data_IF_048135412123
#
_entry.id   IF_048135412123
#
_cell.length_a   1.000
_cell.length_b   1.000
_cell.length_c   1.000
_cell.angle_alpha   90.00
_cell.angle_beta   90.00
_cell.angle_gamma   90.00
#
_symmetry.space_group_name_H-M   'P 1'
#
loop_
_entity.id
_entity.type
_entity.pdbx_description
1 polymer ?
#
# COMPACT_ATOMS: atom_id res chain seq x y z
N UNK A 1 124.80 25.10 0.00
CA UNK A 1 123.89 24.88 -0.60
C UNK A 1 123.10 23.31 -0.89
N UNK A 2 121.92 23.15 -0.64
CA UNK A 2 121.35 22.18 -0.38
C UNK A 2 120.16 21.72 -1.56
N UNK A 3 120.14 21.20 -2.10
CA UNK A 3 119.38 20.85 -3.07
C UNK A 3 118.37 19.87 -2.65
N UNK A 4 116.79 20.30 -2.39
CA UNK A 4 115.97 19.72 -2.04
C UNK A 4 115.48 18.77 -3.53
N UNK A 5 115.09 17.66 -3.63
CA UNK A 5 114.56 16.89 -4.61
C UNK A 5 113.42 16.83 -4.20
N UNK A 6 112.19 17.13 -5.58
CA UNK A 6 110.95 16.89 -5.38
C UNK A 6 110.76 15.58 -5.78
N UNK A 7 110.08 15.04 -5.00
CA UNK A 7 109.52 13.32 -4.69
C UNK A 7 107.92 13.70 -5.34
N UNK A 8 107.89 13.23 -6.78
CA UNK A 8 106.81 13.51 -7.72
C UNK A 8 106.26 11.76 -7.60
N UNK A 9 104.85 12.35 -6.42
CA UNK A 9 104.18 11.25 -6.16
C UNK A 9 103.30 10.85 -7.25
N UNK A 10 103.31 9.47 -7.49
CA UNK A 10 103.06 8.84 -8.65
C UNK A 10 101.23 8.78 -8.66
N UNK A 11 100.94 10.18 -9.11
CA UNK A 11 99.07 10.25 -8.73
C UNK A 11 99.16 8.70 -9.92
N UNK A 12 98.41 7.91 -9.31
CA UNK A 12 97.26 7.12 -10.07
C UNK A 12 96.42 7.43 -10.39
N UNK A 13 95.85 7.06 -11.71
CA UNK A 13 94.94 8.06 -12.65
C UNK A 13 93.65 6.73 -12.07
N UNK A 14 92.89 7.36 -10.89
CA UNK A 14 91.88 6.53 -11.18
C UNK A 14 90.70 6.68 -11.66
N UNK A 15 90.38 5.10 -12.33
CA UNK A 15 89.75 4.77 -13.56
C UNK A 15 88.30 5.84 -12.91
N UNK A 16 87.77 7.00 -13.89
CA UNK A 16 86.55 7.67 -13.60
C UNK A 16 85.38 6.62 -13.77
N UNK A 17 84.95 6.36 -12.75
CA UNK A 17 83.51 5.19 -12.79
C UNK A 17 82.10 5.75 -13.42
N UNK A 18 82.69 5.99 -14.89
CA UNK A 18 81.54 6.46 -15.32
C UNK A 18 80.28 5.48 -15.84
N UNK A 19 79.69 4.66 -14.45
CA UNK A 19 78.10 4.06 -14.56
C UNK A 19 77.55 4.65 -15.55
N UNK A 20 77.11 4.56 -16.37
CA UNK A 20 75.90 4.74 -17.40
C UNK A 20 74.78 5.55 -16.65
N UNK A 21 74.81 4.76 -15.88
CA UNK A 21 73.24 4.92 -14.56
C UNK A 21 72.84 6.30 -13.96
N UNK A 22 74.22 6.57 -13.74
CA UNK A 22 74.61 7.54 -12.26
C UNK A 22 73.95 9.22 -12.90
N UNK A 23 74.00 9.22 -13.92
CA UNK A 23 73.67 10.39 -14.73
C UNK A 23 72.39 11.02 -14.35
N UNK A 24 71.31 9.41 -15.11
CA UNK A 24 70.19 10.08 -15.42
C UNK A 24 69.73 9.44 -13.74
N UNK A 25 70.11 8.92 -12.60
CA UNK A 25 69.41 8.99 -11.36
C UNK A 25 70.01 10.66 -10.69
N UNK A 26 70.94 11.21 -10.64
CA UNK A 26 71.44 12.73 -10.60
C UNK A 26 70.27 13.16 -11.53
N UNK A 27 70.24 13.54 -12.40
CA UNK A 27 68.51 14.21 -12.90
C UNK A 27 67.56 13.98 -12.16
N UNK A 28 67.24 12.71 -11.90
CA UNK A 28 65.90 12.38 -11.07
C UNK A 28 66.07 12.75 -10.01
N UNK A 29 67.05 13.38 -8.96
CA UNK A 29 66.73 14.23 -7.73
C UNK A 29 66.33 15.48 -8.30
N UNK A 30 67.65 15.87 -9.19
CA UNK A 30 67.68 17.60 -9.25
C UNK A 30 65.99 17.78 -9.91
N UNK A 31 65.28 16.69 -10.61
CA UNK A 31 63.77 17.07 -10.64
C UNK A 31 63.00 17.14 -10.32
N UNK A 32 63.06 16.32 -8.78
CA UNK A 32 62.30 16.22 -7.71
C UNK A 32 62.51 17.09 -6.72
N UNK A 33 63.92 17.49 -6.63
CA UNK A 33 64.06 18.56 -5.44
C UNK A 33 63.75 20.26 -6.40
N UNK A 34 63.44 20.15 -7.63
CA UNK A 34 63.23 21.56 -8.51
C UNK A 34 61.70 21.47 -8.28
N UNK A 35 60.72 20.04 -8.07
CA UNK A 35 59.07 20.29 -7.97
C UNK A 35 58.47 20.91 -7.10
N UNK A 36 57.83 22.00 -7.67
CA UNK A 36 57.12 22.68 -6.45
C UNK A 36 55.83 22.11 -5.96
N UNK A 37 54.92 21.21 -6.96
CA UNK A 37 54.17 20.32 -6.22
C UNK A 37 54.73 19.17 -5.23
N UNK A 38 55.83 19.00 -5.10
CA UNK A 38 55.44 18.25 -3.53
C UNK A 38 55.98 18.80 -2.85
N UNK A 39 55.32 18.36 -1.37
CA UNK A 39 54.70 19.29 -0.22
C UNK A 39 56.21 18.67 0.38
N UNK A 40 56.99 19.61 1.00
CA UNK A 40 58.24 19.51 1.60
C UNK A 40 58.31 20.69 2.84
N UNK A 41 59.12 20.49 4.36
CA UNK A 41 59.33 21.42 4.99
C UNK A 41 60.44 22.64 4.54
N UNK A 42 61.39 22.11 4.03
CA UNK A 42 62.74 22.80 3.20
C UNK A 42 62.34 23.76 1.80
N UNK A 43 61.79 24.92 2.29
CA UNK A 43 61.87 26.50 1.32
C UNK A 43 61.72 25.75 0.02
N UNK A 44 61.27 26.56 -0.48
CA UNK A 44 61.73 26.64 -2.44
C UNK A 44 62.83 27.02 -2.77
N UNK A 45 63.50 27.92 -2.76
CA UNK A 45 64.70 28.45 -2.62
C UNK A 45 65.87 27.33 -2.17
N UNK A 46 65.73 26.94 -0.40
CA UNK A 46 66.67 25.86 -0.54
C UNK A 46 66.69 24.62 -1.21
N UNK A 47 65.94 24.19 -1.76
CA UNK A 47 65.36 23.27 -2.52
C UNK A 47 66.32 23.50 -3.72
N UNK A 48 65.73 24.66 -4.70
CA UNK A 48 66.75 24.57 -5.59
C UNK A 48 68.16 25.09 -5.40
N UNK A 49 68.70 25.18 -4.53
CA UNK A 49 70.02 25.63 -4.00
C UNK A 49 70.80 23.70 -3.82
N UNK A 50 70.06 23.04 -2.90
CA UNK A 50 70.20 21.81 -3.41
C UNK A 50 69.85 20.92 -4.72
N UNK A 51 69.39 21.29 -5.55
CA UNK A 51 68.71 20.51 -6.60
C UNK A 51 70.67 21.62 -7.39
N UNK A 52 71.13 22.44 -7.22
CA UNK A 52 72.33 22.74 -8.01
C UNK A 52 73.25 22.16 -7.70
N UNK A 53 73.64 21.92 -6.26
CA UNK A 53 74.47 21.22 -5.61
C UNK A 53 74.60 19.64 -6.03
N UNK A 54 73.22 19.46 -6.50
CA UNK A 54 73.55 17.39 -6.21
C UNK A 54 74.17 17.09 -7.35
N UNK A 55 74.75 17.77 -8.84
CA UNK A 55 75.31 16.84 -9.55
C UNK A 55 76.87 16.99 -9.04
N UNK A 56 77.03 18.13 -8.40
CA UNK A 56 78.33 18.22 -8.16
C UNK A 56 78.66 16.99 -6.73
N UNK A 57 78.31 17.02 -5.39
CA UNK A 57 78.10 16.36 -4.54
C UNK A 57 77.69 14.72 -4.91
N UNK A 58 76.51 13.83 -5.92
CA UNK A 58 76.54 12.69 -6.25
C UNK A 58 77.77 12.14 -7.02
N UNK A 59 77.49 13.01 -8.12
CA UNK A 59 78.86 12.13 -9.02
C UNK A 59 80.55 12.13 -8.67
N UNK A 60 80.66 12.79 -7.55
CA UNK A 60 82.01 11.84 -6.80
C UNK A 60 82.02 11.10 -6.39
N UNK A 61 82.80 9.98 -6.37
CA UNK A 61 82.85 8.87 -6.56
C UNK A 61 83.53 9.25 -4.48
N UNK A 62 82.44 8.31 -3.19
CA UNK A 62 82.36 8.23 -2.07
C UNK A 62 83.44 8.60 -1.25
N UNK A 63 85.04 8.22 -1.69
CA UNK A 63 86.03 8.06 -1.15
C UNK A 63 86.59 9.69 -1.47
N UNK A 64 86.15 10.04 -2.52
CA UNK A 64 87.19 11.37 -3.02
C UNK A 64 85.54 12.70 -2.22
N UNK A 65 84.72 12.35 -2.17
CA UNK A 65 83.86 13.08 -1.44
C UNK A 65 84.60 13.98 -0.67
N UNK A 66 84.77 15.35 -0.71
CA UNK A 66 84.62 16.73 0.26
C UNK A 66 83.78 16.35 1.11
N UNK A 67 84.13 17.52 2.78
CA UNK A 67 83.32 17.30 3.69
C UNK A 67 81.86 17.32 3.66
N UNK A 68 82.20 18.94 2.74
CA UNK A 68 80.83 19.57 2.14
C UNK A 68 79.87 19.04 1.72
N UNK A 69 80.19 17.85 0.71
CA UNK A 69 79.14 17.23 -0.41
C UNK A 69 79.33 16.05 0.22
N UNK A 70 79.39 15.20 1.54
CA UNK A 70 79.01 14.41 2.55
C UNK A 70 77.23 15.09 3.40
N UNK A 71 77.48 16.54 3.79
CA UNK A 71 76.99 17.11 4.53
C UNK A 71 75.44 17.66 3.20
N UNK A 72 76.18 18.26 2.13
CA UNK A 72 75.12 17.96 1.20
C UNK A 72 74.35 17.20 0.80
N UNK A 73 75.00 16.11 0.44
CA UNK A 73 74.27 14.59 0.39
C UNK A 73 73.33 13.93 1.57
N UNK A 74 73.72 14.53 2.73
CA UNK A 74 72.67 14.37 4.30
C UNK A 74 71.71 14.96 3.59
N UNK A 75 71.61 16.24 3.76
CA UNK A 75 70.44 17.37 3.35
C UNK A 75 69.60 16.92 2.02
N UNK A 76 70.14 16.26 0.80
CA UNK A 76 69.25 15.85 -0.07
C UNK A 76 68.48 14.91 0.62
N UNK A 77 69.26 13.77 1.27
CA UNK A 77 68.54 12.73 1.32
C UNK A 77 67.92 12.76 2.46
N UNK A 78 67.50 13.77 3.66
CA UNK A 78 66.87 14.19 4.63
C UNK A 78 65.86 14.86 4.55
N UNK A 79 65.51 15.60 2.57
CA UNK A 79 64.64 16.64 1.99
C UNK A 79 63.80 15.37 1.11
N UNK A 80 64.20 14.33 0.73
CA UNK A 80 63.87 13.19 -0.11
C UNK A 80 62.79 12.45 0.59
N UNK A 81 63.63 12.04 1.98
CA UNK A 81 62.93 10.90 3.06
C UNK A 81 61.42 12.06 3.32
N UNK A 82 61.44 12.98 4.03
CA UNK A 82 60.72 14.28 4.23
C UNK A 82 59.39 14.06 3.32
N UNK A 83 59.72 14.52 2.31
CA UNK A 83 58.48 14.14 1.13
C UNK A 83 58.00 13.07 0.91
N UNK A 84 59.09 12.11 0.45
CA UNK A 84 58.30 10.41 0.59
C UNK A 84 57.16 10.15 2.11
N UNK A 85 57.61 10.56 3.39
CA UNK A 85 56.54 10.10 4.04
C UNK A 85 55.55 11.17 4.09
N UNK A 86 55.36 12.10 3.46
CA UNK A 86 54.22 13.13 3.47
C UNK A 86 53.46 12.74 1.80
N UNK A 87 53.97 12.28 1.46
CA UNK A 87 53.32 11.69 0.02
C UNK A 87 52.93 10.12 0.28
N UNK A 88 53.65 8.99 1.63
CA UNK A 88 53.03 8.01 2.11
C UNK A 88 51.85 8.28 2.83
N UNK A 89 52.11 9.54 3.59
CA UNK A 89 50.95 9.51 4.87
C UNK A 89 49.64 10.09 3.45
N UNK A 90 49.24 11.02 2.88
CA UNK A 90 48.64 11.14 1.94
C UNK A 90 48.06 10.00 1.43
N UNK A 91 49.17 9.46 0.76
CA UNK A 91 48.47 7.87 -0.07
C UNK A 91 47.51 7.50 1.67
N UNK A 92 48.24 6.98 2.28
CA UNK A 92 47.73 6.25 3.66
C UNK A 92 45.87 7.07 4.26
N UNK A 93 46.02 8.18 4.39
CA UNK A 93 44.78 9.03 4.49
C UNK A 93 43.89 8.86 3.12
N UNK A 94 44.20 9.14 2.06
CA UNK A 94 43.16 8.44 0.72
C UNK A 94 42.88 7.21 1.00
N UNK A 95 43.62 6.28 0.55
CA UNK A 95 42.98 4.57 1.21
C UNK A 95 42.33 4.79 2.59
N UNK A 96 42.47 5.29 3.38
CA UNK A 96 41.67 5.12 4.85
C UNK A 96 40.11 6.18 4.39
N UNK A 97 40.27 7.13 3.63
CA UNK A 97 39.18 8.09 3.20
C UNK A 97 38.06 6.86 2.14
N UNK A 98 39.12 6.34 0.97
CA UNK A 98 38.01 5.51 0.48
C UNK A 98 37.53 3.53 1.01
N UNK A 99 38.05 3.94 2.12
CA UNK A 99 37.61 2.86 2.33
C UNK A 99 36.84 2.92 3.62
N UNK A 100 36.20 4.05 3.97
CA UNK A 100 35.47 4.11 4.87
C UNK A 100 33.95 4.57 3.99
N UNK A 101 34.73 5.45 2.77
CA UNK A 101 33.26 5.81 1.66
C UNK A 101 32.93 4.69 1.09
N UNK A 102 33.71 3.36 0.62
CA UNK A 102 33.57 1.90 0.05
C UNK A 102 32.32 1.58 1.27
N UNK A 103 32.74 1.28 2.70
CA UNK A 103 31.91 0.71 3.94
C UNK A 103 30.43 0.97 4.05
N UNK A 104 30.26 3.11 3.59
CA UNK A 104 29.07 3.88 3.85
C UNK A 104 28.40 3.66 2.76
N UNK A 105 28.76 3.10 1.89
CA UNK A 105 28.39 2.70 0.19
C UNK A 105 27.78 1.38 0.49
N UNK A 106 28.38 0.44 0.77
CA UNK A 106 27.63 -0.88 1.27
C UNK A 106 26.46 -1.06 2.49
N UNK A 107 27.37 -0.08 2.77
CA UNK A 107 26.15 -0.13 4.01
C UNK A 107 24.64 0.81 3.68
N UNK A 108 24.95 1.72 2.77
CA UNK A 108 23.38 2.49 2.30
C UNK A 108 23.09 1.43 1.13
N UNK A 109 23.51 0.37 0.41
CA UNK A 109 22.72 -0.61 -0.28
C UNK A 109 21.88 -1.61 0.64
N UNK A 110 22.75 -2.01 1.45
CA UNK A 110 21.82 -2.76 2.53
C UNK A 110 20.64 -1.98 2.90
N UNK A 111 20.45 -1.24 3.15
CA UNK A 111 19.64 0.16 3.50
C UNK A 111 18.24 0.14 2.40
N UNK A 112 18.98 0.41 1.03
CA UNK A 112 17.91 0.68 0.22
C UNK A 112 17.21 -0.78 -0.27
N UNK A 113 18.16 -2.11 0.12
CA UNK A 113 17.09 -3.29 -0.02
C UNK A 113 16.45 -4.02 0.69
N UNK A 114 16.53 -3.34 1.76
CA UNK A 114 15.63 -3.37 3.01
C UNK A 114 14.09 -2.55 2.76
N UNK A 115 14.64 -1.18 2.58
CA UNK A 115 13.34 0.03 2.08
C UNK A 115 12.74 -0.53 0.95
N UNK A 116 13.50 -1.04 -0.07
CA UNK A 116 12.80 -1.63 -1.52
C UNK A 116 11.31 -2.92 -1.12
N UNK A 117 12.23 -3.64 -0.02
CA UNK A 117 11.43 -5.09 0.08
C UNK A 117 10.22 -4.39 0.53
N UNK A 118 10.02 -3.61 1.64
CA UNK A 118 8.85 -3.62 2.79
C UNK A 118 8.00 -2.46 2.27
N UNK A 119 8.39 -1.58 0.97
CA UNK A 119 7.81 -0.52 -0.14
C UNK A 119 6.90 -1.75 -0.89
N UNK A 120 7.77 -3.44 -1.01
CA UNK A 120 6.74 -4.37 -2.21
C UNK A 120 5.95 -4.51 -1.12
N UNK A 121 5.82 -4.87 -0.24
CA UNK A 121 5.34 -5.73 0.56
C UNK A 121 3.98 -4.87 1.41
N UNK A 122 4.38 -3.51 1.15
CA UNK A 122 3.39 -2.99 1.54
C UNK A 122 2.43 -2.36 0.24
N UNK A 123 2.83 -2.19 -0.97
CA UNK A 123 1.96 -2.39 -2.14
C UNK A 123 1.06 -3.82 -1.98
N UNK A 124 2.03 -4.80 -1.93
CA UNK A 124 1.31 -6.21 -2.05
C UNK A 124 -0.40 -5.71 -1.39
N UNK A 125 -0.16 -5.56 0.17
CA UNK A 125 -0.78 -5.57 0.88
C UNK A 125 -2.04 -4.80 0.92
N UNK A 126 -1.66 -2.94 0.41
CA UNK A 126 -3.05 -2.48 -0.61
C UNK A 126 -3.59 -2.95 -1.31
N UNK A 127 -2.68 -3.76 -2.20
CA UNK A 127 -3.61 -4.07 -3.45
C UNK A 127 -4.52 -5.47 -2.57
N UNK A 128 -4.25 -6.15 -2.04
CA UNK A 128 -5.00 -6.98 -1.21
C UNK A 128 -6.29 -6.61 -0.76
N UNK A 129 -5.95 -5.11 -0.03
CA UNK A 129 -7.15 -4.52 0.61
C UNK A 129 -7.75 -3.81 0.25
N UNK A 130 -7.69 -3.14 -1.15
CA UNK A 130 -8.19 -3.12 -2.21
C UNK A 130 -9.51 -4.20 -3.30
N UNK A 131 -8.88 -5.08 -3.53
CA UNK A 131 -10.15 -5.89 -3.69
C UNK A 131 -10.53 -6.69 -2.95
N UNK A 132 -10.26 -6.82 -1.30
CA UNK A 132 -11.57 -6.80 0.16
C UNK A 132 -12.24 -5.82 -0.18
N UNK A 133 -12.13 -4.36 -0.58
CA UNK A 133 -13.17 -3.70 -0.38
C UNK A 133 -14.04 -3.78 -1.62
N UNK A 134 -13.23 -3.73 -2.60
CA UNK A 134 -14.52 -3.95 -3.99
C UNK A 134 -15.43 -5.09 -3.32
N UNK A 135 -14.95 -6.17 -3.15
CA UNK A 135 -15.79 -7.13 -2.71
C UNK A 135 -16.84 -6.83 -1.48
N UNK A 136 -16.35 -6.52 -1.12
CA UNK A 136 -17.28 -5.96 0.23
C UNK A 136 -18.33 -4.85 -0.07
N UNK A 137 -17.88 -3.77 -0.73
CA UNK A 137 -18.95 -2.80 -1.63
C UNK A 137 -19.71 -3.78 -2.73
N UNK A 138 -19.77 -4.65 -3.35
CA UNK A 138 -20.18 -5.28 -4.21
C UNK A 138 -21.36 -6.13 -3.48
N UNK A 139 -21.25 -6.73 -2.34
CA UNK A 139 -22.09 -7.56 -1.40
C UNK A 139 -23.08 -6.69 -0.61
N UNK A 140 -22.41 -4.88 -0.76
CA UNK A 140 -23.31 -4.27 0.27
C UNK A 140 -24.28 -4.22 -0.63
N UNK A 141 -23.91 -3.48 -1.98
CA UNK A 141 -25.35 -3.09 -3.33
C UNK A 141 -25.80 -4.64 -3.33
N UNK A 142 -25.82 -5.74 -3.56
CA UNK A 142 -26.73 -6.63 -3.78
C UNK A 142 -26.94 -7.00 -2.21
N UNK A 143 -26.93 -6.62 -0.86
CA UNK A 143 -28.28 -6.53 0.58
C UNK A 143 -28.78 -5.76 0.09
N UNK A 144 -29.14 -4.14 -0.55
CA UNK A 144 -29.42 -3.07 -0.93
C UNK A 144 -30.45 -3.34 -1.45
N UNK A 145 -30.10 -4.06 -3.07
CA UNK A 145 -30.85 -4.18 -3.75
C UNK A 145 -32.32 -5.29 -3.28
N UNK A 146 -31.59 -6.41 -2.39
CA UNK A 146 -32.30 -7.40 -2.08
C UNK A 146 -33.35 -6.74 -0.61
N UNK A 147 -33.02 -6.15 -0.09
CA UNK A 147 -33.82 -5.49 0.70
C UNK A 147 -34.86 -4.48 0.18
N UNK A 148 -34.52 -3.77 -0.62
CA UNK A 148 -35.52 -3.22 -1.46
C UNK A 148 -36.12 -3.99 -2.23
N UNK A 149 -35.88 -4.97 -2.51
CA UNK A 149 -37.54 -5.89 -3.19
C UNK A 149 -37.96 -6.41 -2.07
N UNK A 150 -37.42 -7.04 -0.77
CA UNK A 150 -38.32 -7.31 0.15
C UNK A 150 -39.32 -6.20 1.16
N UNK A 151 -38.67 -5.14 1.02
CA UNK A 151 -39.64 -4.15 0.99
C UNK A 151 -40.94 -4.02 0.20
N UNK A 152 -40.55 -3.58 -1.26
CA UNK A 152 -41.61 -4.03 -2.05
C UNK A 152 -42.67 -4.81 -2.03
N UNK A 153 -42.44 -6.01 -1.68
CA UNK A 153 -43.24 -7.71 -1.18
C UNK A 153 -43.77 -7.37 0.01
N UNK A 154 -43.18 -6.75 1.36
CA UNK A 154 -43.95 -6.48 1.90
C UNK A 154 -45.44 -5.62 2.10
N UNK A 155 -44.89 -4.38 1.07
CA UNK A 155 -45.74 -3.61 1.02
C UNK A 155 -47.23 -3.92 0.57
N UNK A 156 -46.97 -4.88 -0.72
CA UNK A 156 -47.84 -6.14 -1.49
C UNK A 156 -48.62 -6.76 -0.55
N UNK A 157 -47.95 -7.78 0.12
CA UNK A 157 -48.47 -8.97 1.40
C UNK A 157 -49.31 -7.88 2.10
N UNK A 158 -49.24 -7.01 2.57
CA UNK A 158 -49.65 -6.16 3.14
C UNK A 158 -51.40 -5.50 2.95
N UNK A 159 -50.96 -4.97 1.94
CA UNK A 159 -52.29 -4.83 0.97
C UNK A 159 -53.03 -6.27 0.68
N UNK A 160 -52.97 -7.00 0.13
CA UNK A 160 -53.33 -8.06 0.35
C UNK A 160 -53.87 -8.29 1.54
N UNK A 161 -52.97 -8.94 2.52
CA UNK A 161 -53.86 -9.06 4.17
C UNK A 161 -54.91 -8.24 4.31
N UNK A 162 -54.68 -6.54 3.83
CA UNK A 162 -55.66 -5.86 4.53
C UNK A 162 -57.27 -6.25 3.30
N UNK A 163 -57.08 -6.52 2.05
CA UNK A 163 -58.20 -7.25 1.68
C UNK A 163 -58.43 -7.85 2.19
N UNK A 164 -57.79 -9.38 2.47
CA UNK A 164 -58.80 -10.80 2.77
C UNK A 164 -59.22 -9.91 4.14
N UNK A 165 -58.97 -9.27 5.13
CA UNK A 165 -59.55 -8.86 6.35
C UNK A 165 -60.67 -8.02 6.14
N UNK A 166 -60.70 -7.37 4.89
CA UNK A 166 -61.95 -6.58 4.60
C UNK A 166 -63.14 -7.59 4.05
N UNK A 167 -62.74 -8.77 3.45
CA UNK A 167 -63.45 -9.41 3.02
C UNK A 167 -63.51 -10.47 4.03
N UNK A 168 -63.30 -10.74 4.93
CA UNK A 168 -63.86 -11.55 5.99
C UNK A 168 -64.70 -10.64 6.90
N UNK A 169 -64.53 -9.35 6.99
CA UNK A 169 -65.34 -8.49 7.64
C UNK A 169 -66.62 -8.75 6.70
N UNK A 170 -66.53 -8.12 5.76
CA UNK A 170 -68.30 -8.49 4.89
C UNK A 170 -68.76 -9.81 5.44
N UNK A 171 -67.85 -11.46 5.19
CA UNK A 171 -68.71 -12.27 5.31
C UNK A 171 -69.26 -12.88 6.79
N UNK A 172 -68.72 -12.14 7.60
CA UNK A 172 -69.23 -11.93 8.79
C UNK A 172 -70.09 -11.27 9.43
N UNK A 173 -70.36 -10.25 8.74
CA UNK A 173 -71.60 -8.94 8.79
C UNK A 173 -72.72 -9.90 8.27
N UNK A 174 -72.77 -10.00 7.19
CA UNK A 174 -73.84 -11.23 6.36
C UNK A 174 -74.01 -12.14 6.95
N UNK A 175 -73.56 -13.00 7.59
CA UNK A 175 -73.54 -14.19 8.54
C UNK A 175 -74.32 -13.19 9.81
N UNK A 176 -73.76 -12.73 10.90
CA UNK A 176 -74.33 -12.13 12.37
C UNK A 176 -74.98 -11.44 11.86
N UNK A 177 -75.24 -10.15 11.03
CA UNK A 177 -76.29 -9.20 10.87
C UNK A 177 -77.15 -9.20 10.04
N UNK A 178 -77.16 -9.87 9.37
CA UNK A 178 -78.29 -9.95 8.05
C UNK A 178 -79.08 -11.74 8.24
N UNK A 179 -78.19 -12.78 8.31
CA UNK A 179 -78.39 -14.27 8.13
C UNK A 179 -79.47 -14.26 9.25
N UNK A 180 -78.28 -14.69 10.22
CA UNK A 180 -78.79 -14.59 11.87
C UNK A 180 -79.72 -14.21 12.19
N UNK A 181 -80.33 -12.96 11.66
CA UNK A 181 -81.42 -11.94 12.54
C UNK A 181 -82.60 -12.54 11.86
N UNK A 182 -82.32 -12.60 10.62
CA UNK A 182 -83.49 -13.21 9.60
C UNK A 182 -84.01 -14.79 10.39
N UNK A 183 -83.45 -15.54 10.70
CA UNK A 183 -83.06 -17.04 10.64
C UNK A 183 -83.81 -16.56 12.19
N UNK A 184 -83.15 -15.84 13.27
CA UNK A 184 -84.10 -15.89 14.38
C UNK A 184 -85.47 -15.13 14.89
N UNK A 185 -85.84 -13.72 13.97
CA UNK A 185 -86.95 -13.32 14.21
C UNK A 185 -87.98 -13.43 13.11
N UNK A 186 -87.19 -14.03 11.57
CA UNK A 186 -88.02 -14.11 10.21
C UNK A 186 -88.96 -12.43 9.70
N UNK A 187 -89.97 -12.20 10.02
CA UNK A 187 -90.71 -11.30 9.54
C UNK A 187 -90.78 -9.90 10.94
N UNK A 188 -90.54 -10.68 11.86
CA UNK A 188 -90.13 -9.63 13.32
C UNK A 188 -88.85 -8.65 13.29
N UNK A 189 -87.81 -9.05 12.58
CA UNK A 189 -86.62 -8.48 12.14
C UNK A 189 -86.53 -6.73 12.14
N UNK A 190 -87.32 -6.01 13.12
CA UNK A 190 -87.99 -4.67 12.70
C UNK A 190 -89.33 -4.38 12.47
N UNK A 191 -89.56 -3.57 11.25
CA UNK A 191 -90.63 -3.56 10.82
C UNK A 191 -90.46 -4.53 9.19
N UNK A 192 -91.76 -4.80 8.96
CA UNK A 192 -91.74 -5.51 7.96
C UNK A 192 -90.57 -5.34 6.84
N UNK A 193 -90.93 -3.80 6.39
CA UNK A 193 -90.45 -2.85 5.38
C UNK A 193 -89.00 -3.25 5.42
N UNK A 194 -88.26 -3.49 6.53
CA UNK A 194 -86.99 -3.34 7.16
C UNK A 194 -86.12 -4.99 6.61
N UNK A 195 -87.38 -5.84 7.45
CA UNK A 195 -86.94 -7.42 6.97
C UNK A 195 -86.81 -7.55 5.58
N UNK A 196 -87.70 -6.88 4.75
CA UNK A 196 -87.55 -7.71 3.55
C UNK A 196 -86.09 -6.93 3.05
N UNK A 197 -85.69 -5.49 3.50
CA UNK A 197 -84.52 -5.00 2.78
C UNK A 197 -83.48 -5.64 3.02
N UNK A 198 -83.02 -6.17 4.38
CA UNK A 198 -82.06 -7.28 4.94
C UNK A 198 -82.06 -8.90 3.99
N UNK A 199 -83.09 -8.65 3.63
CA UNK A 199 -83.41 -10.52 2.60
C UNK A 199 -82.91 -9.63 1.75
N UNK A 200 -83.27 -8.71 1.19
CA UNK A 200 -82.93 -7.92 -0.57
C UNK A 200 -81.52 -8.52 -0.32
N UNK A 201 -80.89 -7.83 0.45
CA UNK A 201 -79.18 -7.35 0.32
C UNK A 201 -78.58 -8.63 0.66
N UNK A 202 -79.03 -9.45 1.43
CA UNK A 202 -78.93 -11.04 1.93
C UNK A 202 -78.67 -11.55 0.72
N UNK A 203 -79.99 -11.67 -0.41
CA UNK A 203 -79.87 -12.26 -1.33
C UNK A 203 -78.84 -12.16 -2.65
N UNK A 204 -78.71 -10.62 -2.47
CA UNK A 204 -78.13 -9.81 -3.60
C UNK A 204 -76.37 -9.67 -3.17
N UNK A 205 -76.38 -10.55 -2.28
CA UNK A 205 -75.10 -10.85 -1.37
C UNK A 205 -74.66 -12.53 -1.89
N UNK A 206 -76.03 -13.55 -1.31
CA UNK A 206 -76.00 -14.69 -1.72
C UNK A 206 -75.28 -14.85 -3.33
N UNK A 207 -76.17 -14.30 -4.49
CA UNK A 207 -75.73 -13.63 -5.64
C UNK A 207 -74.16 -13.88 -6.13
N UNK A 208 -73.59 -12.91 -5.33
CA UNK A 208 -72.52 -12.50 -5.76
C UNK A 208 -71.44 -13.36 -5.33
N UNK A 209 -71.84 -14.37 -4.38
CA UNK A 209 -71.27 -15.46 -4.05
C UNK A 209 -71.63 -16.95 -4.71
N UNK A 210 -72.58 -16.81 -5.68
CA UNK A 210 -72.54 -17.72 -7.00
C UNK A 210 -73.86 -18.52 -6.17
N UNK A 211 -74.19 -18.39 -4.85
CA UNK A 211 -75.56 -19.21 -4.66
C UNK A 211 -76.99 -19.79 -5.68
N UNK A 212 -77.24 -21.06 -5.50
CA UNK A 212 -77.60 -21.36 -6.52
C UNK A 212 -79.23 -20.55 -7.15
N UNK A 213 -79.61 -19.93 -8.25
CA UNK A 213 -80.73 -19.65 -8.25
C UNK A 213 -82.03 -19.74 -8.15
N UNK A 214 -82.09 -21.07 -7.50
CA UNK A 214 -83.39 -22.16 -7.00
C UNK A 214 -83.64 -21.59 -5.67
N UNK A 215 -82.48 -21.47 -4.77
CA UNK A 215 -82.18 -20.87 -3.68
C UNK A 215 -82.26 -19.67 -3.70
N UNK A 216 -81.86 -18.77 -4.23
CA UNK A 216 -82.45 -17.32 -4.62
C UNK A 216 -84.23 -16.85 -4.82
N UNK A 217 -84.37 -18.12 -5.82
CA UNK A 217 -85.82 -17.82 -5.71
C UNK A 217 -86.30 -17.91 -4.71
N UNK A 218 -86.26 -18.65 -3.86
CA UNK A 218 -86.90 -19.77 -2.64
C UNK A 218 -86.86 -18.77 -1.36
N UNK A 219 -85.19 -18.62 -1.35
CA UNK A 219 -85.06 -18.34 0.31
C UNK A 219 -86.15 -16.77 0.40
N UNK A 220 -86.47 -15.79 -0.18
CA UNK A 220 -87.14 -14.96 0.21
C UNK A 220 -88.44 -15.17 1.14
N UNK A 221 -88.89 -16.34 0.21
CA UNK A 221 -90.39 -16.15 0.89
C UNK A 221 -90.16 -17.28 2.42
N UNK A 222 -88.92 -18.02 2.27
CA UNK A 222 -88.95 -18.55 3.73
C UNK A 222 -88.12 -17.90 4.77
N UNK A 223 -87.15 -17.02 4.66
CA UNK A 223 -86.81 -15.84 5.47
C UNK A 223 -87.72 -15.04 6.05
N UNK A 224 -88.20 -14.49 5.24
CA UNK A 224 -89.51 -13.99 5.88
C UNK A 224 -90.87 -14.13 6.65
N UNK A 225 -90.82 -15.48 6.57
CA UNK A 225 -92.03 -16.34 7.42
C UNK A 225 -91.69 -16.08 8.83
N UNK A 226 -92.33 -15.70 9.97
CA UNK A 226 -91.96 -16.02 11.35
C UNK A 226 -91.36 -17.42 11.23
N UNK A 227 -90.42 -18.09 12.20
CA UNK A 227 -89.65 -18.70 12.84
C UNK A 227 -91.07 -20.54 12.96
N UNK A 228 -91.97 -19.82 13.80
CA UNK A 228 -92.92 -20.68 14.06
C UNK A 228 -93.78 -21.30 12.97
N UNK A 229 -93.68 -20.57 11.89
CA UNK A 229 -94.88 -20.48 10.54
C UNK A 229 -93.88 -21.82 9.22
N UNK A 230 -92.35 -22.09 9.92
CA UNK A 230 -91.80 -22.55 8.54
C UNK A 230 -91.60 -24.05 8.67
N UNK A 231 -91.94 -24.86 7.88
CA UNK A 231 -92.63 -26.18 7.85
C UNK A 231 -91.66 -26.75 6.35
N UNK A 232 -91.47 -28.04 6.64
CA UNK A 232 -90.67 -28.97 5.43
C UNK A 232 -89.89 -28.50 4.72
N UNK A 233 -90.48 -27.68 3.57
CA UNK A 233 -89.30 -27.52 2.80
C UNK A 233 -88.53 -26.41 3.24
N UNK A 234 -89.31 -25.69 4.16
CA UNK A 234 -88.81 -24.02 4.63
C UNK A 234 -87.59 -24.59 4.93
N UNK A 235 -87.47 -25.46 5.95
CA UNK A 235 -86.06 -26.05 6.31
C UNK A 235 -84.82 -26.32 5.58
N UNK A 236 -85.29 -26.94 4.38
CA UNK A 236 -84.12 -27.41 3.60
C UNK A 236 -83.87 -26.45 2.82
N UNK A 237 -84.51 -24.90 2.85
CA UNK A 237 -84.00 -23.90 2.35
C UNK A 237 -83.17 -23.15 3.19
N UNK A 238 -83.47 -23.40 4.94
CA UNK A 238 -82.75 -22.57 5.23
C UNK A 238 -81.60 -23.43 6.01
N UNK A 239 -81.32 -24.51 5.73
CA UNK A 239 -79.82 -25.51 5.47
C UNK A 239 -79.53 -25.24 4.50
N UNK A 240 -79.56 -25.10 3.48
CA UNK A 240 -78.95 -24.67 1.93
C UNK A 240 -78.55 -23.05 1.79
N UNK A 241 -79.30 -22.14 3.00
CA UNK A 241 -78.67 -20.69 2.81
C UNK A 241 -77.62 -20.50 3.95
N UNK A 242 -78.19 -21.53 5.08
CA UNK A 242 -76.61 -22.10 6.05
C UNK A 242 -75.19 -22.26 5.54
N UNK A 243 -75.57 -23.62 4.69
CA UNK A 243 -74.33 -23.73 4.13
C UNK A 243 -73.35 -23.28 3.02
#
# INVERSE_FOLDING_TARGET
MGKRAAATGTIQAWKRFRGAGTKSKVNTIVSVLKDSTLECQVPASARSMLAEGAPTALSTAVEQRHKFQIEMFALIAETLNDMAKRLQGKVDEAKSAAAKLTAEQEAKKVELTGASHLLTEAKDAAAAKATEYDDAKSRREQMELALASLESDGVTLKRRRDQIVKEQSKFTDIRDNMLKVLLEKGSEAGSEKNAKKLCEKLMKQISQLGGEPALQASAPSVLLKKPEERQGFDSHVLEAVEA
#
